data_IF_400671496455
#
_entry.id   IF_400671496455
#
_cell.length_a   1.000
_cell.length_b   1.000
_cell.length_c   1.000
_cell.angle_alpha   90.00
_cell.angle_beta   90.00
_cell.angle_gamma   90.00
#
_symmetry.space_group_name_H-M   'P 1'
#
loop_
_entity.id
_entity.type
_entity.pdbx_description
1 polymer ?
#
# COMPACT_ATOMS: atom_id res chain seq x y z
N UNK A 1 6.15 0.90 -16.72
CA UNK A 1 4.56 0.66 -16.26
C UNK A 1 3.87 2.01 -16.40
N UNK A 2 2.66 1.37 -17.02
CA UNK A 2 1.57 2.47 -17.63
C UNK A 2 0.94 4.09 -16.67
N UNK A 3 1.39 3.67 -16.01
CA UNK A 3 1.63 4.70 -14.66
C UNK A 3 2.25 6.01 -14.78
N UNK A 4 3.66 5.66 -15.66
CA UNK A 4 4.66 6.65 -15.69
C UNK A 4 3.93 7.86 -17.11
N UNK A 5 4.18 8.55 -16.23
CA UNK A 5 3.67 9.53 -16.75
C UNK A 5 1.70 10.41 -16.69
N UNK A 6 0.96 8.98 -15.58
CA UNK A 6 -0.46 8.70 -15.56
C UNK A 6 -1.10 9.27 -14.26
N UNK A 7 -0.04 10.08 -13.45
CA UNK A 7 -0.02 10.73 -12.30
C UNK A 7 -0.04 11.82 -12.26
N UNK A 8 -0.93 12.81 -11.60
CA UNK A 8 -1.15 14.52 -11.43
C UNK A 8 -1.04 14.63 -10.08
N UNK A 9 -0.39 15.45 -9.45
CA UNK A 9 -0.70 16.01 -8.24
C UNK A 9 -1.71 17.00 -8.90
N UNK A 10 -3.17 16.96 -7.88
CA UNK A 10 -4.21 17.14 -7.66
C UNK A 10 -5.02 17.71 -6.24
N UNK A 11 -4.37 18.69 -5.63
CA UNK A 11 -5.15 19.25 -4.76
C UNK A 11 -6.39 19.52 -4.74
N UNK A 12 -7.74 18.90 -3.91
CA UNK A 12 -9.05 19.49 -3.96
C UNK A 12 -8.90 20.71 -3.04
N UNK A 13 -10.02 21.65 -4.22
CA UNK A 13 -10.28 23.10 -3.78
C UNK A 13 -11.63 23.46 -2.74
N UNK A 14 -11.80 23.94 -1.87
CA UNK A 14 -13.32 24.35 -1.74
C UNK A 14 -13.50 25.48 -1.55
N UNK A 15 -14.81 26.18 -1.31
CA UNK A 15 -14.87 27.08 -1.14
C UNK A 15 -15.27 28.01 0.21
N UNK A 16 -15.45 28.99 0.21
CA UNK A 16 -15.99 29.64 2.09
C UNK A 16 -16.78 28.58 2.87
N UNK A 17 -17.63 28.23 2.11
CA UNK A 17 -18.87 27.25 2.39
C UNK A 17 -18.00 25.83 3.00
N UNK A 18 -17.07 24.93 2.97
CA UNK A 18 -16.21 23.69 2.55
C UNK A 18 -16.90 22.85 1.78
N UNK A 19 -17.99 23.58 0.64
CA UNK A 19 -18.02 22.77 -1.05
C UNK A 19 -17.08 22.24 -1.69
N UNK A 20 -16.69 21.39 -2.42
CA UNK A 20 -15.72 21.16 -3.28
C UNK A 20 -16.06 21.62 -4.53
N UNK A 21 -15.09 22.71 -4.83
CA UNK A 21 -15.01 23.33 -6.34
C UNK A 21 -14.26 22.81 -7.58
N UNK A 22 -13.23 22.07 -6.79
CA UNK A 22 -12.52 21.51 -7.95
C UNK A 22 -11.93 19.70 -7.04
N UNK A 23 -12.35 18.58 -8.14
CA UNK A 23 -12.16 17.47 -7.32
C UNK A 23 -10.68 17.26 -7.11
N UNK A 24 -10.18 16.77 -6.45
CA UNK A 24 -8.67 16.31 -6.14
C UNK A 24 -8.45 15.48 -4.74
N UNK A 25 -7.23 14.92 -4.74
CA UNK A 25 -6.77 14.86 -3.12
C UNK A 25 -7.03 16.02 -1.81
N UNK A 26 -7.20 15.49 -1.21
CA UNK A 26 -7.22 16.47 0.51
C UNK A 26 -6.19 17.04 0.71
N UNK A 27 -5.88 18.09 1.24
CA UNK A 27 -4.49 18.60 1.74
C UNK A 27 -4.29 18.15 2.42
N UNK A 28 -4.67 17.55 3.60
CA UNK A 28 -3.71 16.23 4.42
C UNK A 28 -2.98 14.76 3.57
N UNK A 29 -3.58 14.80 2.77
CA UNK A 29 -3.41 13.47 1.67
C UNK A 29 -1.99 14.28 0.76
N UNK A 30 -2.32 15.15 0.35
CA UNK A 30 -1.34 16.00 -0.48
C UNK A 30 0.25 16.42 0.61
N UNK A 31 0.03 16.63 1.66
CA UNK A 31 0.67 16.52 3.11
C UNK A 31 1.66 15.54 2.96
N UNK A 32 0.74 14.60 3.27
CA UNK A 32 1.47 13.14 3.57
C UNK A 32 2.19 12.48 2.03
N UNK A 33 1.85 12.91 1.10
CA UNK A 33 2.88 12.44 -0.12
C UNK A 33 4.21 13.28 -0.38
N UNK A 34 4.20 14.45 -0.27
CA UNK A 34 5.43 15.30 -0.28
C UNK A 34 6.13 15.08 1.02
N UNK A 35 5.41 14.74 2.11
CA UNK A 35 6.40 14.34 3.48
C UNK A 35 6.97 12.76 3.04
N UNK A 36 6.25 11.95 2.16
CA UNK A 36 6.78 10.66 2.08
C UNK A 36 8.24 10.33 0.89
N UNK A 37 7.71 11.83 -0.13
CA UNK A 37 8.37 11.64 -1.23
C UNK A 37 9.84 12.55 -0.69
N UNK A 38 9.72 13.18 -0.01
CA UNK A 38 10.99 13.86 0.83
C UNK A 38 11.93 13.40 1.66
N UNK A 39 11.23 12.10 2.33
CA UNK A 39 11.68 11.24 3.16
C UNK A 39 12.65 10.17 2.65
N UNK A 40 12.03 10.05 1.13
CA UNK A 40 12.56 8.91 0.61
C UNK A 40 13.46 9.30 -0.58
N UNK A 41 13.71 9.72 -0.72
CA UNK A 41 15.08 11.23 -1.63
C UNK A 41 16.22 11.37 -0.85
N UNK A 42 15.64 11.35 0.52
CA UNK A 42 16.82 11.90 1.61
C UNK A 42 17.15 10.79 2.56
N UNK A 43 16.79 9.71 2.78
CA UNK A 43 17.14 8.92 3.67
C UNK A 43 16.22 7.45 3.16
N UNK A 44 16.56 6.34 3.89
CA UNK A 44 16.25 4.81 3.52
C UNK A 44 16.13 4.65 4.68
N UNK A 45 15.98 4.69 6.12
CA UNK A 45 15.28 4.12 7.18
C UNK A 45 13.39 4.30 7.42
N UNK A 46 12.96 3.10 7.62
CA UNK A 46 11.42 3.14 7.86
C UNK A 46 11.10 4.50 8.63
N UNK A 47 9.96 5.06 7.87
CA UNK A 47 9.36 6.54 8.38
C UNK A 47 7.76 5.78 8.68
N UNK A 48 7.08 6.71 9.47
CA UNK A 48 5.77 6.81 10.25
C UNK A 48 5.13 8.32 9.49
N UNK A 49 3.99 8.03 8.75
CA UNK A 49 3.15 8.78 8.56
C UNK A 49 1.57 9.10 9.60
N UNK A 50 1.88 9.84 10.20
CA UNK A 50 0.49 10.03 11.21
C UNK A 50 -0.45 10.66 10.60
N UNK A 51 -1.79 10.43 10.37
CA UNK A 51 -3.01 11.13 9.47
C UNK A 51 -4.14 10.43 10.60
N UNK A 52 -5.21 11.48 11.12
CA UNK A 52 -6.77 11.31 11.47
C UNK A 52 -6.70 10.74 10.64
N UNK A 53 -8.14 9.68 11.66
CA UNK A 53 -9.15 9.29 10.89
C UNK A 53 -10.26 9.94 9.40
N UNK A 54 -10.80 8.92 9.31
CA UNK A 54 -11.13 10.01 7.73
C UNK A 54 -10.57 10.52 6.92
N UNK A 55 -8.82 10.74 7.16
CA UNK A 55 -8.71 11.84 5.87
C UNK A 55 -8.33 11.21 5.09
N UNK A 56 -8.77 10.10 4.76
CA UNK A 56 -8.63 8.96 3.31
C UNK A 56 -6.67 8.61 3.20
N UNK A 57 -6.40 8.04 4.45
CA UNK A 57 -4.83 7.39 4.71
C UNK A 57 -4.85 6.57 3.65
N UNK A 58 -5.89 5.85 2.88
CA UNK A 58 -6.27 4.43 1.78
C UNK A 58 -5.46 5.04 0.35
N UNK A 59 -6.39 6.08 0.29
CA UNK A 59 -5.58 6.78 -1.26
C UNK A 59 -4.44 7.68 -1.06
N UNK A 60 -3.98 7.82 0.07
CA UNK A 60 -2.38 8.44 0.03
C UNK A 60 -1.57 6.95 -0.39
N UNK A 61 -1.53 5.92 0.56
CA UNK A 61 -1.00 4.57 -0.23
C UNK A 61 -1.00 4.71 -1.71
N UNK A 62 -2.57 4.78 -1.95
CA UNK A 62 -2.41 4.49 -3.68
C UNK A 62 -2.05 5.09 -4.88
N UNK A 63 -1.61 6.40 -4.68
CA UNK A 63 -1.60 7.51 -4.81
C UNK A 63 -0.13 7.36 -4.63
N UNK A 64 0.76 7.22 -3.11
CA UNK A 64 1.95 6.67 -3.29
C UNK A 64 2.62 5.76 -4.65
N UNK A 65 1.92 4.70 -4.49
CA UNK A 65 2.32 3.07 -5.04
C UNK A 65 2.02 4.16 -6.81
N UNK A 66 1.25 5.16 -7.14
CA UNK A 66 0.87 5.00 -8.29
C UNK A 66 1.69 6.46 -9.12
N UNK A 67 2.28 7.28 -8.31
CA UNK A 67 3.72 8.39 -8.49
C UNK A 67 4.91 7.44 -8.53
N UNK A 68 5.02 7.01 -7.56
CA UNK A 68 6.80 6.09 -7.31
C UNK A 68 6.77 4.56 -8.22
N UNK A 69 5.86 4.72 -8.80
CA UNK A 69 5.84 3.18 -9.86
C UNK A 69 6.63 1.85 -8.57
N UNK A 70 6.50 1.80 -8.03
CA UNK A 70 6.83 1.22 -7.01
C UNK A 70 6.72 -0.54 -7.93
N UNK A 71 7.94 -1.09 -7.86
CA UNK A 71 7.31 -2.47 -9.10
C UNK A 71 6.91 -3.49 -7.51
N UNK A 72 6.66 -3.71 -6.97
CA UNK A 72 6.47 -4.63 -5.52
C UNK A 72 6.06 -3.79 -4.31
N UNK A 73 5.03 -4.34 -3.86
CA UNK A 73 4.40 -3.70 -2.51
C UNK A 73 3.88 -4.24 -1.59
N UNK A 74 4.35 -5.15 -0.65
CA UNK A 74 3.85 -5.44 0.46
C UNK A 74 2.57 -4.47 1.72
N UNK A 75 1.62 -4.83 1.24
CA UNK A 75 0.99 -3.97 2.51
C UNK A 75 0.43 -5.46 3.59
N UNK A 76 0.73 -4.36 5.29
CA UNK A 76 0.45 -5.57 6.26
C UNK A 76 -1.01 -5.17 6.75
N UNK A 77 -1.77 -5.92 7.11
CA UNK A 77 -3.02 -5.18 7.87
C UNK A 77 -3.10 -6.12 8.89
N UNK A 78 -4.01 -5.60 10.42
CA UNK A 78 -3.85 -6.68 11.49
C UNK A 78 -5.25 -7.05 11.20
N UNK A 79 -6.12 -7.14 9.81
CA UNK A 79 -7.10 -8.31 10.09
C UNK A 79 -7.33 -8.57 8.83
N UNK A 80 -8.64 -9.92 8.31
CA UNK A 80 -8.77 -10.15 6.96
C UNK A 80 -9.92 -9.18 6.13
N UNK A 81 -10.54 -8.85 6.72
CA UNK A 81 -12.00 -8.09 6.81
C UNK A 81 -10.85 -6.58 5.80
N UNK A 82 -9.76 -5.70 7.07
CA UNK A 82 -9.32 -5.18 6.59
C UNK A 82 -8.47 -5.24 5.24
N UNK A 83 -7.77 -6.61 4.92
CA UNK A 83 -7.12 -6.86 3.88
C UNK A 83 -8.02 -7.30 2.49
N UNK A 84 -9.03 -7.69 2.78
CA UNK A 84 -10.40 -7.69 1.46
C UNK A 84 -10.28 -6.21 0.92
N UNK A 85 -10.76 -5.37 2.13
CA UNK A 85 -10.85 -3.77 1.88
C UNK A 85 -9.66 -3.11 0.90
N UNK A 86 -8.56 -3.10 1.30
CA UNK A 86 -7.42 -2.78 0.88
C UNK A 86 -7.12 -3.58 -0.26
N UNK A 87 -7.29 -4.97 -0.65
CA UNK A 87 -7.23 -5.64 -2.32
C UNK A 87 -8.35 -4.57 -3.16
N UNK A 88 -9.42 -4.32 -2.39
CA UNK A 88 -10.20 -4.05 -3.25
C UNK A 88 -9.83 -2.57 -3.89
N UNK A 89 -9.41 -1.78 -2.86
CA UNK A 89 -8.78 -0.38 -2.78
C UNK A 89 -7.59 -0.54 -4.11
N UNK A 90 -6.39 -1.32 -4.02
CA UNK A 90 -5.83 -1.34 -5.08
C UNK A 90 -6.10 -1.80 -6.32
N UNK A 91 -7.23 -2.74 -6.61
CA UNK A 91 -7.61 -3.41 -7.70
C UNK A 91 -8.12 -2.29 -8.72
N UNK A 92 -8.86 -1.22 -8.19
CA UNK A 92 -9.32 -0.09 -8.80
C UNK A 92 -8.91 1.42 -8.71
N UNK A 93 -7.52 1.38 -8.16
CA UNK A 93 -6.64 2.86 -7.61
C UNK A 93 -8.09 3.73 -6.91
N UNK A 94 -8.77 2.55 -6.06
CA UNK A 94 -9.76 3.67 -5.54
C UNK A 94 -10.31 4.66 -6.28
N UNK A 95 -10.13 5.95 -5.47
CA UNK A 95 -11.03 7.44 -5.93
C UNK A 95 -9.71 7.92 -7.17
N UNK A 96 -8.64 7.89 -7.47
CA UNK A 96 -7.43 8.47 -7.85
C UNK A 96 -8.27 8.34 -9.23
N UNK A 97 -8.64 7.68 -10.01
CA UNK A 97 -9.47 7.76 -11.33
C UNK A 97 -10.76 8.82 -11.20
N UNK A 98 -11.78 8.96 -10.66
CA UNK A 98 -12.50 9.83 -10.61
C UNK A 98 -12.00 11.03 -10.19
N UNK A 99 -11.04 11.10 -9.08
CA UNK A 99 -10.23 12.52 -8.66
C UNK A 99 -9.19 13.24 -9.72
N UNK A 100 -9.17 12.64 -11.19
CA UNK A 100 -8.28 12.89 -11.66
C UNK A 100 -6.94 13.23 -11.48
N UNK A 101 -6.79 12.26 -10.74
CA UNK A 101 -5.05 11.93 -9.74
C UNK A 101 -4.64 10.96 -11.11
N UNK A 102 -5.04 10.04 -11.12
CA UNK A 102 -4.47 9.07 -11.93
C UNK A 102 -5.46 9.10 -13.72
N UNK A 103 -4.74 8.86 -14.34
CA UNK A 103 -5.20 8.66 -15.74
C UNK A 103 -6.46 8.10 -16.16
N UNK A 104 -7.33 8.26 -17.24
CA UNK A 104 -8.60 6.75 -17.15
C UNK A 104 -7.25 5.82 -18.00
N UNK A 105 -6.60 5.84 -18.69
CA UNK A 105 -5.97 4.82 -19.44
C UNK A 105 -4.69 3.77 -18.67
N UNK A 106 -4.73 4.54 -17.39
CA UNK A 106 -4.13 3.79 -16.98
C UNK A 106 -4.50 2.45 -16.07
N UNK A 107 -3.43 1.12 -16.52
CA UNK A 107 -3.85 0.19 -16.02
C UNK A 107 -3.92 -0.31 -14.38
N UNK A 108 -4.91 -1.11 -14.00
CA UNK A 108 -4.98 -1.13 -12.88
C UNK A 108 -3.49 -2.11 -12.05
N UNK A 109 -3.47 -2.07 -10.82
CA UNK A 109 -2.37 -3.01 -10.59
C UNK A 109 -2.76 -4.70 -10.41
N UNK A 110 -1.95 -5.33 -10.54
CA UNK A 110 -2.42 -6.91 -10.52
C UNK A 110 -1.74 -7.19 -8.65
N UNK A 111 -2.94 -7.42 -7.90
CA UNK A 111 -3.14 -7.46 -6.55
C UNK A 111 -2.85 -8.97 -6.03
N UNK A 112 -2.56 -9.46 -5.39
CA UNK A 112 -2.41 -10.83 -4.30
C UNK A 112 -2.92 -10.32 -3.24
N UNK A 113 -3.85 -11.34 -2.91
CA UNK A 113 -4.63 -11.49 -1.59
C UNK A 113 -3.44 -12.36 -1.13
N UNK A 114 -2.41 -12.54 0.18
CA UNK A 114 -2.43 -13.69 0.84
C UNK A 114 -2.67 -14.49 1.81
N UNK A 115 -3.27 -15.16 1.65
CA UNK A 115 -3.70 -16.07 2.47
C UNK A 115 -3.19 -16.73 3.44
N UNK A 116 -2.41 -17.58 2.90
CA UNK A 116 -1.15 -18.97 3.90
C UNK A 116 0.02 -18.31 3.33
N UNK A 117 0.97 -18.38 4.31
CA UNK A 117 2.70 -17.77 4.41
C UNK A 117 2.99 -19.07 3.17
N UNK A 118 3.86 -18.17 2.54
CA UNK A 118 4.10 -19.21 0.90
C UNK A 118 5.76 -20.32 2.19
N UNK A 119 5.75 -21.50 1.27
CA UNK A 119 6.57 -22.89 2.14
C UNK A 119 7.64 -22.81 1.52
N UNK A 120 8.23 -21.88 0.80
CA UNK A 120 9.81 -21.37 0.82
C UNK A 120 9.98 -20.12 -0.14
N UNK A 121 11.15 -20.30 -0.21
CA UNK A 121 11.55 -18.84 -1.15
C UNK A 121 11.14 -18.47 -2.00
N UNK A 122 11.39 -19.95 -3.05
CA UNK A 122 11.18 -20.05 -4.56
C UNK A 122 9.48 -19.27 -4.91
N UNK A 123 8.79 -19.67 -3.52
CA UNK A 123 7.19 -19.91 -3.68
C UNK A 123 6.98 -18.57 -3.52
N UNK A 124 7.80 -17.75 -2.74
CA UNK A 124 7.33 -16.46 -2.23
C UNK A 124 8.05 -15.25 -4.00
N UNK A 125 9.29 -15.66 -4.27
CA UNK A 125 9.96 -14.91 -5.53
C UNK A 125 8.94 -15.49 -6.43
N UNK A 126 7.78 -16.69 -7.12
CA UNK A 126 7.14 -16.82 -8.16
C UNK A 126 5.97 -15.97 -7.73
N UNK A 127 5.10 -15.58 -6.15
CA UNK A 127 4.16 -14.58 -5.62
C UNK A 127 4.37 -12.90 -6.43
N UNK A 128 5.60 -12.69 -5.95
CA UNK A 128 5.78 -11.41 -5.61
C UNK A 128 6.44 -10.73 -7.05
N UNK A 129 7.23 -12.04 -7.94
CA UNK A 129 7.25 -11.25 -9.65
C UNK A 129 6.31 -11.18 -10.41
N UNK A 130 5.05 -11.63 -9.69
CA UNK A 130 3.83 -11.59 -10.57
C UNK A 130 3.23 -10.50 -10.32
N UNK A 131 3.09 -9.75 -9.18
CA UNK A 131 2.04 -9.12 -8.52
C UNK A 131 2.65 -7.60 -8.52
N UNK A 132 2.43 -6.24 -8.76
CA UNK A 132 2.57 -4.84 -7.89
C UNK A 132 2.35 -4.99 -6.86
N UNK A 133 0.82 -5.52 -6.04
CA UNK A 133 0.87 -5.37 -4.53
C UNK A 133 0.61 -6.94 -4.65
N UNK A 134 0.86 -7.16 -2.83
CA UNK A 134 0.68 -8.41 -2.13
C UNK A 134 -0.33 -7.38 -1.07
N UNK A 135 -0.85 -7.97 -0.46
CA UNK A 135 -2.04 -8.14 0.56
C UNK A 135 -1.62 -8.76 1.56
N UNK A 136 -1.77 -8.90 3.16
CA UNK A 136 -1.69 -10.05 4.01
C UNK A 136 -1.77 -9.34 4.99
N UNK A 137 -2.44 -10.41 5.90
CA UNK A 137 -2.88 -9.82 7.24
C UNK A 137 -1.97 -10.43 8.23
N UNK A 138 -1.72 -9.85 9.44
CA UNK A 138 -0.87 -10.11 10.23
C UNK A 138 -0.94 -11.65 10.77
N UNK A 139 -2.08 -12.35 10.67
CA UNK A 139 -2.28 -13.59 11.46
C UNK A 139 -1.61 -14.49 10.52
N UNK A 140 -1.46 -14.18 8.79
CA UNK A 140 -0.72 -15.06 7.84
C UNK A 140 0.46 -14.82 7.86
N UNK A 141 1.18 -13.51 8.47
CA UNK A 141 2.41 -13.53 8.76
C UNK A 141 3.41 -14.26 9.36
N UNK A 142 2.51 -14.41 10.68
CA UNK A 142 2.86 -15.27 11.59
C UNK A 142 3.87 -16.17 11.94
N UNK A 143 5.11 -16.38 11.88
CA UNK A 143 6.07 -17.38 12.52
C UNK A 143 5.29 -18.14 13.59
N UNK A 144 4.94 -19.62 12.79
CA UNK A 144 4.67 -20.73 14.10
C UNK A 144 6.27 -20.98 14.78
N UNK A 145 6.35 -20.47 16.05
CA UNK A 145 7.61 -21.25 16.75
C UNK A 145 7.88 -22.46 16.83
N UNK A 146 9.28 -22.34 15.92
CA UNK A 146 9.79 -23.42 15.72
C UNK A 146 9.85 -23.90 17.04
N UNK A 147 9.39 -24.92 16.96
CA UNK A 147 9.44 -26.45 18.09
C UNK A 147 11.20 -26.22 18.27
N UNK A 148 11.20 -25.70 19.01
CA UNK A 148 12.75 -26.58 19.44
C UNK A 148 13.00 -28.29 19.89
N UNK A 149 13.17 -28.89 19.04
CA UNK A 149 13.76 -30.07 19.75
C UNK A 149 14.04 -30.11 21.19
N UNK A 150 13.48 -30.44 22.01
CA UNK A 150 14.53 -30.78 23.35
C UNK A 150 15.84 -31.06 23.07
N UNK A 151 17.16 -30.21 23.33
CA UNK A 151 18.17 -31.11 23.63
C UNK A 151 18.70 -31.96 24.43
N UNK A 152 19.01 -33.38 23.50
CA UNK A 152 19.60 -34.21 25.11
C UNK A 152 20.63 -33.76 25.71
N UNK A 153 20.18 -33.71 26.93
CA UNK A 153 21.10 -33.62 27.97
C UNK A 153 21.88 -34.83 27.86
N UNK A 154 23.20 -35.06 27.31
CA UNK A 154 24.10 -35.70 27.88
C UNK A 154 24.46 -36.19 29.04
N UNK A 155 24.61 -37.23 29.57
CA UNK A 155 24.82 -37.46 31.43
C UNK A 155 26.11 -37.12 31.42
N UNK A 156 26.24 -36.34 32.70
CA UNK A 156 27.74 -35.87 33.31
C UNK A 156 28.87 -37.53 33.72
#
# INVERSE_FOLDING_TARGET
MSWSSAFTFREEVRDGQGQIIKCGLRPPQVGALFAALAHWRGAADPATIVMPTGTGKTETMLAILAHEWMPRLLVVVPSNALRNQIVEKFETFGLLKPLGVLGPQARFPVVCTLRHMPRSAEEAERIFTRCNVVVASMQVLRKRPVTRRPSVRLPR
#
